data_IF_043861846048
#
_entry.id   IF_043861846048
#
_cell.length_a   1.000
_cell.length_b   1.000
_cell.length_c   1.000
_cell.angle_alpha   90.00
_cell.angle_beta   90.00
_cell.angle_gamma   90.00
#
_symmetry.space_group_name_H-M   'P 1'
#
loop_
_entity.id
_entity.type
_entity.pdbx_description
1 polymer ?
#
# COMPACT_ATOMS: atom_id res chain seq x y z
N UNK A 1 67.37 33.82 39.93
CA UNK A 1 66.24 33.36 38.74
C UNK A 1 66.19 32.24 38.82
N UNK A 2 65.41 31.73 39.67
CA UNK A 2 65.06 30.18 39.95
C UNK A 2 64.78 28.90 39.15
N UNK A 3 65.14 28.68 38.70
CA UNK A 3 64.69 27.34 37.62
C UNK A 3 64.84 26.08 38.71
N UNK A 4 63.19 25.27 38.82
CA UNK A 4 62.99 23.85 38.77
C UNK A 4 62.30 23.55 38.07
N UNK A 5 61.86 22.53 37.35
CA UNK A 5 62.79 20.80 37.80
C UNK A 5 62.08 19.83 37.05
N UNK A 6 62.97 18.38 36.71
CA UNK A 6 62.62 17.69 35.74
C UNK A 6 61.51 16.61 36.50
N UNK A 7 60.71 16.44 36.06
CA UNK A 7 59.65 15.17 36.01
C UNK A 7 60.19 14.17 35.64
N UNK A 8 60.29 12.92 35.96
CA UNK A 8 60.39 11.26 35.36
C UNK A 8 59.38 11.15 34.95
N UNK A 9 59.32 10.28 33.45
CA UNK A 9 58.38 9.84 32.70
C UNK A 9 58.17 8.39 33.21
N UNK A 10 56.93 8.05 33.64
CA UNK A 10 56.24 7.01 33.68
C UNK A 10 55.54 6.41 32.43
N UNK A 11 55.69 5.34 32.03
CA UNK A 11 55.36 4.76 31.14
C UNK A 11 54.07 3.77 31.57
N UNK A 12 53.10 3.96 30.62
CA UNK A 12 51.73 3.09 31.00
C UNK A 12 51.75 2.00 30.36
N UNK A 13 51.48 0.04 31.18
CA UNK A 13 51.14 -0.76 31.20
C UNK A 13 50.24 -0.79 30.17
N UNK A 14 50.76 -1.44 28.65
CA UNK A 14 50.35 -2.43 28.03
C UNK A 14 49.06 -3.58 28.59
N UNK A 15 48.09 -3.12 28.92
CA UNK A 15 47.18 -4.51 30.03
C UNK A 15 46.48 -5.00 28.54
N UNK A 16 47.02 -6.26 28.09
CA UNK A 16 46.11 -7.31 27.23
C UNK A 16 45.29 -7.41 27.81
N UNK A 17 44.01 -7.56 27.31
CA UNK A 17 42.38 -7.69 27.62
C UNK A 17 42.94 -8.74 26.71
N UNK A 18 42.56 -10.22 27.15
CA UNK A 18 42.12 -11.35 26.50
C UNK A 18 40.76 -11.49 25.90
N UNK A 19 40.25 -11.48 24.84
CA UNK A 19 39.09 -11.56 23.76
C UNK A 19 38.41 -13.19 25.02
N UNK A 20 37.08 -13.20 24.89
CA UNK A 20 36.61 -14.07 25.53
C UNK A 20 36.55 -14.74 23.86
N UNK A 21 36.74 -16.45 24.28
CA UNK A 21 36.37 -17.13 23.19
C UNK A 21 35.11 -17.33 22.70
N UNK A 22 34.32 -17.58 21.24
CA UNK A 22 33.21 -17.38 20.83
C UNK A 22 32.93 -18.91 21.04
N UNK A 23 31.88 -18.97 21.73
CA UNK A 23 31.88 -20.61 21.43
C UNK A 23 30.36 -20.82 20.74
N UNK A 24 31.30 -21.82 19.64
CA UNK A 24 30.60 -22.21 18.61
C UNK A 24 28.97 -22.40 19.01
N UNK A 25 28.13 -22.36 18.22
CA UNK A 25 26.57 -22.58 18.37
C UNK A 25 26.11 -24.06 18.09
N UNK A 26 25.75 -25.08 19.10
CA UNK A 26 25.68 -26.61 18.42
C UNK A 26 24.71 -26.61 17.52
N UNK A 27 25.07 -27.68 16.76
CA UNK A 27 24.45 -28.34 15.87
C UNK A 27 23.45 -29.16 16.36
N UNK A 28 22.20 -28.63 15.91
CA UNK A 28 20.96 -30.08 15.97
C UNK A 28 20.24 -29.57 17.03
N UNK A 29 18.47 -29.53 16.21
CA UNK A 29 17.58 -30.04 16.84
C UNK A 29 16.86 -29.97 15.23
N UNK A 30 17.22 -31.38 14.53
CA UNK A 30 16.35 -31.21 13.70
C UNK A 30 14.71 -31.25 13.40
N UNK A 31 14.58 -30.53 12.28
CA UNK A 31 13.03 -30.54 11.97
C UNK A 31 12.61 -32.18 11.84
N UNK A 32 11.37 -32.89 12.28
CA UNK A 32 10.81 -33.92 11.80
C UNK A 32 10.12 -34.13 10.26
N UNK A 33 10.76 -35.13 10.11
CA UNK A 33 10.43 -35.44 8.74
C UNK A 33 8.73 -35.15 8.68
N UNK A 34 7.88 -34.62 8.13
CA UNK A 34 6.44 -34.79 7.88
C UNK A 34 6.40 -35.94 6.95
N UNK A 35 6.53 -37.55 7.43
CA UNK A 35 6.07 -38.49 7.30
C UNK A 35 4.72 -38.44 6.61
N UNK A 36 5.14 -38.07 5.08
CA UNK A 36 3.33 -38.47 4.08
C UNK A 36 3.42 -39.86 4.04
N UNK A 37 2.95 -40.63 5.03
CA UNK A 37 2.12 -41.94 5.13
C UNK A 37 1.06 -41.94 5.70
N UNK A 38 0.45 -42.92 4.73
CA UNK A 38 -1.07 -43.63 5.34
C UNK A 38 -2.61 -42.66 5.30
N UNK A 39 -2.91 -42.45 3.96
CA UNK A 39 -4.41 -41.75 4.47
C UNK A 39 -5.24 -43.29 5.05
N UNK A 40 -5.60 -43.31 5.82
CA UNK A 40 -6.77 -43.98 6.35
C UNK A 40 -7.70 -44.64 5.71
N UNK A 41 -7.38 -45.71 4.40
CA UNK A 41 -8.33 -46.81 4.30
C UNK A 41 -10.06 -46.63 4.54
N UNK A 42 -10.78 -45.76 3.92
CA UNK A 42 -12.47 -45.93 4.15
C UNK A 42 -12.95 -47.03 4.68
N UNK A 43 -13.09 -47.61 5.24
CA UNK A 43 -14.10 -49.07 5.85
C UNK A 43 -15.20 -49.12 4.55
N UNK A 44 -15.09 -50.23 3.65
CA UNK A 44 -15.67 -50.70 3.12
C UNK A 44 -16.66 -50.96 3.99
N UNK A 45 -18.03 -50.44 3.85
CA UNK A 45 -18.85 -51.13 4.98
C UNK A 45 -20.06 -51.85 4.29
N UNK A 46 -19.74 -53.31 4.68
CA UNK A 46 -20.89 -54.49 3.69
C UNK A 46 -22.43 -54.27 3.22
N UNK A 47 -22.41 -54.78 2.24
CA UNK A 47 -23.48 -54.99 2.06
C UNK A 47 -24.72 -56.18 2.87
N UNK A 48 -25.36 -55.85 3.66
CA UNK A 48 -26.75 -56.71 4.46
C UNK A 48 -27.08 -56.86 3.54
N UNK A 49 -27.96 -58.28 3.62
CA UNK A 49 -29.06 -58.82 2.91
C UNK A 49 -30.10 -58.13 2.99
N UNK A 50 -30.41 -57.16 1.90
CA UNK A 50 -31.62 -56.87 1.87
C UNK A 50 -32.90 -57.82 2.19
N UNK A 51 -33.61 -57.79 3.15
CA UNK A 51 -35.06 -58.31 3.37
C UNK A 51 -36.25 -58.25 2.52
N UNK A 52 -36.79 -58.91 1.87
CA UNK A 52 -37.73 -58.94 1.24
C UNK A 52 -38.64 -58.34 2.16
N UNK A 53 -39.55 -57.40 2.04
CA UNK A 53 -40.39 -56.25 2.38
C UNK A 53 -41.39 -56.51 1.41
N UNK A 54 -42.18 -57.32 1.55
CA UNK A 54 -43.35 -57.97 1.06
C UNK A 54 -44.31 -56.80 0.77
N UNK A 55 -44.82 -56.81 -0.79
CA UNK A 55 -45.15 -55.71 -1.22
C UNK A 55 -46.75 -55.70 -1.03
N UNK A 56 -47.41 -54.40 -0.74
CA UNK A 56 -48.53 -54.10 -0.60
C UNK A 56 -49.25 -53.83 -2.10
N UNK A 57 -49.94 -54.16 -1.73
CA UNK A 57 -50.97 -54.60 -3.15
C UNK A 57 -51.19 -53.32 -3.96
N UNK A 58 -50.87 -53.49 -5.28
CA UNK A 58 -51.43 -52.10 -6.61
C UNK A 58 -52.75 -52.36 -6.20
N UNK A 59 -53.45 -52.04 -5.64
CA UNK A 59 -54.60 -51.07 -6.31
C UNK A 59 -54.50 -50.68 -7.67
N UNK A 60 -54.85 -50.99 -8.67
CA UNK A 60 -54.94 -50.02 -9.99
C UNK A 60 -56.12 -49.14 -9.50
N UNK A 61 -55.66 -48.28 -9.34
CA UNK A 61 -56.54 -46.93 -9.11
C UNK A 61 -56.37 -46.79 -11.14
N UNK A 62 -57.46 -46.82 -11.64
CA UNK A 62 -57.60 -46.61 -12.94
C UNK A 62 -57.59 -44.62 -13.27
N UNK A 63 -56.62 -44.96 -14.02
CA UNK A 63 -56.33 -43.11 -13.96
C UNK A 63 -57.14 -42.47 -14.94
N UNK A 64 -58.04 -41.69 -13.80
CA UNK A 64 -58.92 -40.65 -14.42
C UNK A 64 -58.44 -39.47 -15.38
N UNK A 65 -57.99 -39.62 -17.06
CA UNK A 65 -57.64 -38.96 -17.73
C UNK A 65 -58.42 -37.67 -17.34
N UNK A 66 -57.36 -36.95 -16.72
CA UNK A 66 -57.62 -35.25 -16.21
C UNK A 66 -58.14 -34.72 -18.07
N UNK A 67 -59.10 -34.32 -18.08
CA UNK A 67 -58.71 -33.70 -19.78
C UNK A 67 -58.96 -32.03 -19.12
N UNK A 68 -57.45 -31.68 -19.31
CA UNK A 68 -57.39 -30.11 -19.24
C UNK A 68 -57.92 -29.46 -20.28
N UNK A 69 -59.19 -28.29 -20.11
CA UNK A 69 -59.29 -27.72 -20.80
C UNK A 69 -58.33 -26.69 -21.22
N UNK A 70 -58.88 -26.58 -23.03
CA UNK A 70 -57.61 -25.42 -23.43
C UNK A 70 -57.32 -24.35 -22.83
N UNK A 71 -58.89 -23.78 -22.28
CA UNK A 71 -59.13 -22.62 -21.78
C UNK A 71 -58.78 -22.24 -20.07
N UNK A 72 -58.84 -23.46 -19.69
CA UNK A 72 -57.91 -24.12 -18.27
C UNK A 72 -56.41 -23.74 -18.55
N UNK A 73 -55.93 -23.82 -19.58
CA UNK A 73 -54.70 -23.77 -19.71
C UNK A 73 -54.16 -22.22 -19.66
N UNK A 74 -54.64 -21.63 -20.75
CA UNK A 74 -54.75 -20.05 -21.24
C UNK A 74 -54.88 -19.14 -19.60
N UNK A 75 -55.84 -19.60 -18.98
CA UNK A 75 -56.02 -18.94 -17.46
C UNK A 75 -54.76 -19.17 -16.77
N UNK A 76 -54.40 -19.98 -16.93
CA UNK A 76 -53.27 -20.58 -15.94
C UNK A 76 -51.99 -19.52 -16.11
N UNK A 77 -51.67 -19.68 -18.06
CA UNK A 77 -50.48 -19.20 -18.28
C UNK A 77 -50.65 -17.56 -18.08
N UNK A 78 -52.01 -17.07 -18.08
CA UNK A 78 -52.19 -15.59 -17.70
C UNK A 78 -52.20 -15.67 -16.45
N UNK A 79 -52.19 -16.20 -15.27
CA UNK A 79 -52.21 -16.25 -13.90
C UNK A 79 -50.59 -16.00 -13.55
N UNK A 80 -49.53 -16.69 -14.46
CA UNK A 80 -48.16 -17.09 -14.16
C UNK A 80 -47.61 -15.82 -14.59
N UNK A 81 -48.71 -14.96 -15.75
CA UNK A 81 -47.91 -13.62 -16.75
C UNK A 81 -48.33 -12.33 -15.67
N UNK A 82 -49.15 -12.73 -14.94
CA UNK A 82 -49.61 -11.84 -14.02
C UNK A 82 -48.44 -11.35 -12.81
N UNK A 83 -48.44 -12.88 -12.45
CA UNK A 83 -47.81 -12.92 -11.33
C UNK A 83 -45.95 -12.90 -11.53
N UNK A 84 -45.76 -13.17 -12.51
CA UNK A 84 -44.42 -12.66 -13.34
C UNK A 84 -44.25 -10.83 -13.37
N UNK A 85 -45.54 -10.19 -13.79
CA UNK A 85 -45.46 -9.02 -13.51
C UNK A 85 -45.12 -8.19 -12.60
N UNK A 86 -45.98 -8.75 -11.60
CA UNK A 86 -46.36 -8.48 -9.91
C UNK A 86 -45.16 -8.62 -9.94
N UNK A 87 -44.43 -9.60 -9.68
CA UNK A 87 -43.00 -9.74 -9.23
C UNK A 87 -42.09 -9.07 -9.65
N UNK A 88 -42.12 -8.45 -11.07
CA UNK A 88 -41.02 -7.61 -11.89
C UNK A 88 -41.24 -6.44 -11.21
N UNK A 89 -42.26 -6.13 -11.20
CA UNK A 89 -42.85 -5.05 -11.06
C UNK A 89 -42.36 -4.13 -9.21
N UNK A 90 -42.55 -5.27 -8.83
CA UNK A 90 -42.04 -4.68 -6.84
C UNK A 90 -40.30 -5.38 -6.91
N UNK A 91 -39.71 -6.14 -7.32
CA UNK A 91 -38.25 -5.55 -7.82
C UNK A 91 -37.78 -4.98 -8.11
N UNK A 92 -38.16 -4.17 -9.43
CA UNK A 92 -37.94 -3.06 -9.88
C UNK A 92 -38.67 -1.83 -8.88
N UNK A 93 -39.40 -1.88 -8.56
CA UNK A 93 -40.20 -0.83 -7.60
C UNK A 93 -38.93 -1.08 -6.00
N UNK A 94 -38.89 -2.01 -5.55
CA UNK A 94 -37.41 -1.85 -4.72
C UNK A 94 -36.06 -1.71 -5.42
N UNK A 95 -35.81 -2.05 -6.51
CA UNK A 95 -34.49 -1.36 -6.75
C UNK A 95 -34.45 0.43 -7.17
N UNK A 96 -35.71 0.95 -7.44
CA UNK A 96 -36.06 2.33 -7.58
C UNK A 96 -35.89 3.23 -6.12
N UNK A 97 -35.95 2.61 -5.19
CA UNK A 97 -36.57 3.05 -3.96
C UNK A 97 -34.66 3.06 -2.99
N UNK A 98 -34.04 1.79 -3.75
CA UNK A 98 -32.38 1.76 -3.27
C UNK A 98 -31.47 2.84 -4.65
N UNK A 99 -31.65 3.81 -4.89
CA UNK A 99 -30.66 4.32 -5.49
C UNK A 99 -29.68 4.96 -4.11
N UNK A 100 -28.45 4.33 -4.77
CA UNK A 100 -27.74 4.82 -3.31
C UNK A 100 -26.82 5.92 -3.33
N UNK A 101 -27.12 6.39 -1.93
CA UNK A 101 -26.90 7.66 -1.92
C UNK A 101 -25.49 7.93 -1.97
N UNK A 102 -24.68 8.90 -2.90
CA UNK A 102 -23.62 8.98 -2.73
C UNK A 102 -23.04 9.52 -1.23
N UNK A 103 -21.71 8.84 -0.85
CA UNK A 103 -21.48 9.38 0.58
C UNK A 103 -21.11 10.45 0.15
N UNK A 104 -20.30 11.43 -0.43
CA UNK A 104 -19.59 12.68 -0.49
C UNK A 104 -19.52 13.14 -1.84
N UNK A 105 -20.22 13.58 -2.46
CA UNK A 105 -20.17 14.41 -3.79
C UNK A 105 -19.06 15.50 -4.00
N UNK A 106 -19.25 16.06 -2.71
CA UNK A 106 -18.56 16.97 -2.77
C UNK A 106 -16.94 17.13 -2.68
N UNK A 107 -16.31 15.53 -2.78
CA UNK A 107 -14.87 15.42 -2.35
C UNK A 107 -14.18 16.11 -3.51
N UNK A 108 -14.50 16.47 -4.65
CA UNK A 108 -13.60 17.26 -5.63
C UNK A 108 -13.57 18.93 -5.05
N UNK A 109 -14.10 19.31 -4.14
CA UNK A 109 -13.23 20.87 -3.39
C UNK A 109 -12.99 20.03 -1.90
N UNK A 110 -12.37 19.39 -2.09
CA UNK A 110 -11.51 18.51 -0.59
C UNK A 110 -10.19 19.93 -0.51
N UNK A 111 -9.57 20.35 0.63
CA UNK A 111 -8.74 21.46 0.44
C UNK A 111 -7.52 20.34 1.66
N UNK A 112 -8.20 19.90 2.23
CA UNK A 112 -7.12 18.98 3.08
C UNK A 112 -8.14 17.22 3.50
N UNK A 113 -7.34 16.65 3.36
CA UNK A 113 -7.53 15.39 3.88
C UNK A 113 -6.59 14.66 4.85
N UNK A 114 -6.94 13.62 5.65
CA UNK A 114 -6.64 12.91 7.09
C UNK A 114 -7.18 11.73 7.08
N UNK A 115 -6.04 10.51 7.44
CA UNK A 115 -6.99 9.51 7.14
C UNK A 115 -5.63 8.71 8.22
N UNK A 116 -6.02 7.64 8.96
CA UNK A 116 -5.24 7.10 9.57
C UNK A 116 -3.51 7.46 10.22
N UNK A 117 -4.03 8.76 10.48
CA UNK A 117 -2.39 9.41 11.18
C UNK A 117 -1.72 10.08 9.90
N UNK A 118 -2.23 10.03 8.93
CA UNK A 118 -1.70 10.27 7.59
C UNK A 118 -2.33 11.97 7.50
N UNK A 119 -1.97 13.15 7.56
CA UNK A 119 -2.04 14.55 6.81
C UNK A 119 -1.95 14.99 4.93
N UNK A 120 -2.82 15.62 4.58
CA UNK A 120 -2.53 15.70 3.40
C UNK A 120 -3.22 16.98 2.93
N UNK A 121 -2.40 18.04 2.78
CA UNK A 121 -2.69 19.61 2.09
C UNK A 121 -3.01 20.19 0.79
N UNK A 122 -4.13 20.92 0.22
CA UNK A 122 -4.28 21.14 -1.29
C UNK A 122 -3.09 22.53 -1.06
N UNK A 123 -2.68 22.90 -1.74
CA UNK A 123 -1.64 24.07 -1.73
C UNK A 123 -0.51 24.72 -3.50
N UNK A 124 -1.26 25.80 -3.72
CA UNK A 124 -1.16 26.28 -5.04
C UNK A 124 -1.29 25.28 -5.75
N UNK A 125 -2.62 24.35 -5.94
CA UNK A 125 -2.87 23.62 -6.98
C UNK A 125 -2.24 21.73 -7.02
N UNK A 126 -1.47 21.80 -6.14
CA UNK A 126 -0.83 20.47 -5.90
C UNK A 126 -1.18 19.99 -4.55
N UNK A 127 -1.08 18.31 -4.34
CA UNK A 127 -1.39 18.08 -2.87
C UNK A 127 -0.12 17.53 -2.45
N UNK A 128 0.18 18.19 -0.56
CA UNK A 128 1.09 17.66 0.10
C UNK A 128 0.96 17.10 0.98
N UNK A 129 1.88 16.10 1.85
CA UNK A 129 1.55 15.06 2.58
C UNK A 129 2.57 15.90 4.09
N UNK A 130 2.10 16.14 4.97
CA UNK A 130 2.15 17.05 5.49
C UNK A 130 2.49 16.74 7.22
N UNK A 131 1.76 15.29 7.27
CA UNK A 131 1.97 14.08 8.28
C UNK A 131 2.02 12.92 7.62
N UNK A 132 3.10 11.98 8.35
CA UNK A 132 4.09 12.17 9.62
C UNK A 132 5.28 12.78 9.29
N UNK A 133 5.69 13.16 7.98
CA UNK A 133 6.87 13.72 7.58
C UNK A 133 6.35 14.62 6.06
N UNK A 134 6.79 15.88 5.68
CA UNK A 134 6.80 16.90 4.90
C UNK A 134 6.98 15.91 3.78
N UNK A 135 6.38 15.67 1.82
CA UNK A 135 6.88 15.91 1.17
C UNK A 135 5.45 15.65 0.09
N UNK A 136 5.76 15.93 -1.47
CA UNK A 136 4.97 16.36 -2.71
C UNK A 136 4.04 14.76 -2.28
N UNK A 137 2.66 14.77 -2.05
CA UNK A 137 2.21 13.71 -2.54
C UNK A 137 1.21 13.09 -3.80
N UNK A 138 1.15 12.23 -4.04
CA UNK A 138 0.42 11.44 -5.00
C UNK A 138 -0.82 11.07 -5.28
N UNK A 139 -1.95 10.46 -6.14
CA UNK A 139 -2.96 9.87 -6.08
C UNK A 139 -3.98 10.43 -5.04
N UNK A 140 -3.98 11.09 -4.17
CA UNK A 140 -4.67 11.98 -3.73
C UNK A 140 -6.46 12.64 -4.58
N UNK A 141 -5.87 13.02 -5.75
CA UNK A 141 -7.14 13.43 -6.39
C UNK A 141 -7.78 12.28 -7.12
N UNK A 142 -7.39 10.94 -6.98
CA UNK A 142 -7.70 9.74 -7.68
C UNK A 142 -8.90 8.97 -6.08
N UNK A 143 -8.06 9.01 -5.11
CA UNK A 143 -8.57 8.77 -3.60
C UNK A 143 -10.16 9.43 -3.16
N UNK A 144 -9.92 11.01 -3.77
CA UNK A 144 -11.30 11.78 -3.45
C UNK A 144 -12.24 11.53 -4.69
N UNK A 145 -11.97 11.19 -5.84
CA UNK A 145 -13.04 10.77 -6.95
C UNK A 145 -13.36 9.51 -6.50
N UNK A 146 -12.94 8.35 -5.71
CA UNK A 146 -13.27 7.32 -5.51
C UNK A 146 -14.22 7.49 -4.19
N UNK A 147 -14.15 8.33 -3.21
CA UNK A 147 -15.04 8.74 -2.55
C UNK A 147 -16.34 9.60 -2.63
N UNK A 148 -16.01 10.38 -3.18
CA UNK A 148 -17.35 11.10 -4.58
C UNK A 148 -18.26 10.12 -5.43
N UNK A 149 -17.58 9.19 -5.68
CA UNK A 149 -18.57 8.11 -6.24
C UNK A 149 -18.81 6.92 -5.63
N UNK A 150 -18.23 7.04 -4.56
CA UNK A 150 -18.62 6.16 -3.10
C UNK A 150 -20.27 5.90 -2.72
N UNK A 151 -20.78 4.80 -2.27
CA UNK A 151 -22.23 4.91 -2.30
C UNK A 151 -22.56 4.30 -0.83
N UNK A 152 -23.48 4.83 -0.08
CA UNK A 152 -23.82 4.44 1.44
C UNK A 152 -24.79 3.79 1.15
N UNK A 153 -24.90 2.19 1.99
CA UNK A 153 -25.94 1.29 2.18
C UNK A 153 -27.25 2.27 2.96
N UNK A 154 -28.10 1.37 3.17
CA UNK A 154 -29.32 1.95 4.50
C UNK A 154 -28.65 1.46 5.82
N UNK A 155 -28.81 2.17 6.95
CA UNK A 155 -28.63 1.24 8.45
C UNK A 155 -28.53 -0.21 7.87
N UNK A 156 -26.93 -0.71 8.76
CA UNK A 156 -27.22 -2.11 9.06
C UNK A 156 -27.48 -2.27 10.42
N UNK A 157 -26.39 -1.82 11.69
CA UNK A 157 -27.22 -1.63 13.11
C UNK A 157 -27.13 -0.14 13.41
N UNK A 158 -27.97 -0.01 14.53
CA UNK A 158 -27.34 1.35 15.49
C UNK A 158 -27.69 0.69 16.66
N UNK A 159 -26.99 -0.67 16.89
CA UNK A 159 -26.88 -1.06 18.36
C UNK A 159 -25.50 -0.96 18.42
N UNK A 160 -24.58 -0.23 20.09
CA UNK A 160 -23.34 0.11 20.03
C UNK A 160 -22.43 -1.18 20.71
N UNK A 161 -23.29 -2.51 20.93
CA UNK A 161 -22.76 -3.61 21.19
C UNK A 161 -21.85 -4.12 19.69
N UNK A 162 -22.71 -3.84 18.95
CA UNK A 162 -22.28 -4.52 17.42
C UNK A 162 -21.39 -3.74 16.88
N UNK A 163 -20.53 -2.93 17.46
CA UNK A 163 -20.05 -2.08 16.67
C UNK A 163 -18.21 -3.02 16.51
N UNK A 164 -18.10 -3.63 17.48
CA UNK A 164 -16.95 -4.70 17.87
C UNK A 164 -16.74 -5.60 16.18
N UNK A 165 -18.23 -6.23 15.96
CA UNK A 165 -18.38 -6.98 15.11
C UNK A 165 -17.79 -6.24 12.98
N UNK A 166 -18.00 -5.02 13.38
CA UNK A 166 -17.70 -4.44 12.05
C UNK A 166 -16.57 -3.44 12.32
N UNK A 167 -15.86 -3.90 13.09
CA UNK A 167 -14.28 -3.07 13.75
C UNK A 167 -14.28 -1.72 14.09
N UNK A 168 -15.61 -1.19 13.95
CA UNK A 168 -16.09 0.77 14.16
C UNK A 168 -15.52 1.01 15.51
N UNK A 169 -14.91 0.13 16.77
CA UNK A 169 -14.58 0.75 17.81
C UNK A 169 -13.91 2.49 17.52
N UNK A 170 -13.99 3.04 18.48
CA UNK A 170 -12.56 4.30 18.47
C UNK A 170 -11.33 4.17 18.24
N UNK A 171 -11.25 3.02 19.25
CA UNK A 171 -9.96 2.57 19.15
C UNK A 171 -8.74 1.53 17.97
N UNK A 172 -10.18 1.46 17.02
CA UNK A 172 -9.61 0.13 16.21
C UNK A 172 -9.95 1.13 14.16
N UNK A 173 -11.17 1.50 14.46
CA UNK A 173 -11.41 1.98 12.97
C UNK A 173 -10.72 3.39 12.69
N UNK A 174 -10.07 3.29 11.93
CA UNK A 174 -9.60 4.57 10.89
C UNK A 174 -9.79 5.50 10.89
N UNK A 175 -9.73 6.75 11.30
CA UNK A 175 -10.58 7.90 11.22
C UNK A 175 -10.21 8.76 10.05
N UNK A 176 -11.60 9.25 8.78
CA UNK A 176 -10.96 9.87 7.67
C UNK A 176 -11.63 11.17 8.17
N UNK A 177 -10.98 12.39 7.67
CA UNK A 177 -11.43 13.52 7.72
C UNK A 177 -11.28 14.19 6.58
N UNK A 178 -11.96 14.73 5.25
CA UNK A 178 -11.80 15.58 4.42
C UNK A 178 -12.55 16.96 4.65
N UNK A 179 -11.28 18.36 4.76
CA UNK A 179 -12.03 19.35 4.50
C UNK A 179 -12.01 20.09 3.56
N UNK A 180 -13.03 20.89 3.25
CA UNK A 180 -14.00 21.61 1.84
C UNK A 180 -15.03 22.48 2.05
N UNK A 181 -15.71 22.64 0.80
CA UNK A 181 -16.57 23.10 0.94
C UNK A 181 -17.92 22.73 2.22
N UNK A 182 -18.29 21.38 2.25
CA UNK A 182 -18.31 20.79 3.36
C UNK A 182 -17.63 19.39 4.55
N UNK A 183 -17.29 19.71 5.56
CA UNK A 183 -16.34 18.83 5.74
C UNK A 183 -17.50 17.37 6.24
N UNK A 184 -16.35 16.69 5.72
CA UNK A 184 -16.58 15.00 6.01
C UNK A 184 -16.03 14.54 7.00
N UNK A 185 -16.28 13.75 8.06
CA UNK A 185 -15.89 13.10 9.26
C UNK A 185 -16.32 12.05 9.31
N UNK A 186 -15.69 10.42 9.31
CA UNK A 186 -15.88 9.29 9.31
C UNK A 186 -14.81 7.99 9.60
N UNK A 187 -15.56 7.29 10.27
CA UNK A 187 -14.92 5.95 11.18
C UNK A 187 -14.84 4.66 10.21
N UNK A 188 -13.63 4.17 9.89
CA UNK A 188 -13.88 3.32 8.98
C UNK A 188 -13.35 2.08 9.57
N UNK A 189 -14.21 1.13 9.48
CA UNK A 189 -13.66 -0.12 10.01
C UNK A 189 -13.44 -1.39 9.15
N UNK A 190 -13.91 -2.63 8.59
CA UNK A 190 -13.79 -3.55 8.75
C UNK A 190 -14.48 -4.13 7.09
N UNK A 191 -13.81 -4.89 6.62
CA UNK A 191 -14.33 -4.86 4.90
C UNK A 191 -15.80 -5.48 4.84
N UNK A 192 -16.58 -5.28 4.29
CA UNK A 192 -17.64 -5.35 3.96
C UNK A 192 -18.15 -6.47 3.28
N UNK A 193 -19.30 -7.11 2.28
CA UNK A 193 -19.46 -8.32 2.01
C UNK A 193 -18.61 -8.41 0.56
N UNK A 194 -18.50 -6.92 -0.30
CA UNK A 194 -17.54 -7.13 -1.52
C UNK A 194 -16.17 -6.24 -1.11
N UNK A 195 -15.66 -6.95 -2.53
CA UNK A 195 -13.55 -6.80 -1.93
C UNK A 195 -13.62 -5.00 -1.88
N UNK A 196 -14.70 -3.89 -2.65
CA UNK A 196 -14.25 -2.81 -2.25
C UNK A 196 -15.09 -2.05 -1.35
N UNK A 197 -15.92 -2.74 -0.53
CA UNK A 197 -16.57 -2.51 0.31
C UNK A 197 -15.90 -2.26 1.78
N UNK A 198 -16.57 -1.59 2.69
CA UNK A 198 -16.26 -1.40 3.88
C UNK A 198 -17.50 -0.79 5.12
N UNK A 199 -17.22 -0.73 6.13
CA UNK A 199 -18.31 -0.60 7.02
C UNK A 199 -17.56 1.11 7.55
N UNK A 200 -18.64 1.77 7.75
CA UNK A 200 -18.60 3.11 8.69
C UNK A 200 -19.34 3.63 9.02
N UNK A 201 -19.19 4.33 10.00
CA UNK A 201 -20.14 5.47 11.12
C UNK A 201 -19.16 6.48 10.84
N UNK A 202 -20.21 7.61 11.68
CA UNK A 202 -20.12 8.94 12.20
C UNK A 202 -19.40 8.80 13.24
N UNK A 203 -18.47 9.75 13.72
CA UNK A 203 -18.10 9.61 15.26
C UNK A 203 -19.07 10.05 16.34
N UNK A 204 -19.58 9.53 17.06
CA UNK A 204 -20.03 9.97 18.11
C UNK A 204 -21.46 8.90 17.98
N UNK A 205 -21.74 8.28 16.50
CA UNK A 205 -22.89 7.75 16.36
C UNK A 205 -22.90 6.21 15.83
N UNK A 206 -23.93 5.56 16.66
CA UNK A 206 -23.91 4.42 16.86
C UNK A 206 -24.00 3.66 15.22
N UNK A 207 -24.79 4.58 14.55
CA UNK A 207 -25.31 3.88 13.21
C UNK A 207 -23.99 3.24 11.96
N UNK A 208 -24.11 1.92 11.74
CA UNK A 208 -22.98 1.70 11.18
C UNK A 208 -24.16 1.11 9.91
N UNK A 209 -22.81 1.30 8.42
CA UNK A 209 -23.57 1.50 7.02
C UNK A 209 -22.07 0.64 6.37
N UNK A 210 -22.97 0.54 4.99
CA UNK A 210 -21.72 0.12 4.10
C UNK A 210 -21.67 1.04 3.36
N UNK A 211 -20.47 1.32 2.78
CA UNK A 211 -20.08 1.85 1.76
C UNK A 211 -19.72 1.13 0.51
N UNK A 212 -19.91 0.94 -0.24
CA UNK A 212 -19.49 0.60 -1.81
C UNK A 212 -18.76 0.97 -2.58
N UNK A 213 -17.46 0.92 -2.91
CA UNK A 213 -16.84 1.60 -4.10
C UNK A 213 -15.79 2.25 -2.78
N UNK A 214 -15.40 2.03 -1.90
CA UNK A 214 -14.23 2.56 -1.64
C UNK A 214 -13.30 1.86 -0.90
N UNK A 215 -11.88 1.36 -1.62
CA UNK A 215 -10.92 0.28 -1.41
C UNK A 215 -10.21 1.06 -0.17
N UNK A 216 -10.76 -0.20 0.84
CA UNK A 216 -9.88 -0.14 2.20
C UNK A 216 -7.97 -0.45 1.93
N UNK A 217 -7.72 -1.07 1.17
CA UNK A 217 -6.21 -0.77 0.43
C UNK A 217 -5.34 -0.06 0.73
N UNK A 218 -6.41 1.85 -0.02
CA UNK A 218 -6.19 2.76 -0.33
C UNK A 218 -6.25 3.83 0.87
N UNK A 219 -7.20 3.31 1.38
CA UNK A 219 -7.65 4.58 3.29
C UNK A 219 -6.86 4.09 4.22
N UNK A 220 -6.44 2.54 4.09
CA UNK A 220 -4.99 2.40 5.27
C UNK A 220 -3.50 2.06 4.81
N UNK A 221 -3.96 2.94 3.52
CA UNK A 221 -2.51 2.81 2.94
C UNK A 221 -1.37 3.26 4.04
N UNK A 222 0.14 2.82 4.00
CA UNK A 222 1.12 3.47 4.74
C UNK A 222 1.44 4.60 4.28
N UNK A 223 1.65 6.19 5.27
CA UNK A 223 2.16 6.90 4.97
C UNK A 223 3.29 7.26 3.22
N UNK A 224 3.68 6.70 2.90
CA UNK A 224 4.70 6.53 2.07
C UNK A 224 4.26 6.15 0.88
N UNK A 225 2.90 5.78 0.71
CA UNK A 225 2.21 5.47 -0.46
C UNK A 225 1.82 6.32 -1.24
N UNK A 226 0.94 7.56 0.24
CA UNK A 226 0.89 8.98 -0.35
C UNK A 226 1.84 9.94 -1.02
N UNK A 227 3.24 9.50 -0.67
CA UNK A 227 3.93 10.40 -1.39
C UNK A 227 4.94 10.34 -2.77
N UNK A 228 4.71 11.36 -3.30
CA UNK A 228 5.41 11.15 -4.44
C UNK A 228 6.31 10.43 -4.25
N UNK A 229 7.18 9.47 -5.43
CA UNK A 229 8.01 8.43 -5.27
C UNK A 229 9.61 9.09 -6.26
N UNK A 230 9.11 10.30 -7.17
CA UNK A 230 9.53 10.46 -8.06
C UNK A 230 10.97 11.44 -6.98
N UNK A 231 12.22 10.81 -7.41
CA UNK A 231 12.94 11.04 -6.66
C UNK A 231 14.15 12.39 -7.29
N UNK A 232 13.97 12.29 -8.96
CA UNK A 232 14.45 13.21 -9.42
C UNK A 232 13.31 13.46 -10.58
N UNK A 233 12.78 14.68 -10.90
CA UNK A 233 11.94 15.04 -12.14
C UNK A 233 13.52 15.58 -13.02
N UNK A 234 13.82 15.24 -14.24
CA UNK A 234 14.68 15.77 -14.85
C UNK A 234 14.35 15.39 -16.31
N UNK A 235 14.47 16.81 -16.90
CA UNK A 235 14.42 16.50 -18.41
C UNK A 235 15.51 16.49 -19.04
N UNK A 236 16.36 15.56 -20.12
CA UNK A 236 17.27 15.13 -20.45
C UNK A 236 17.62 16.18 -20.96
N UNK A 237 16.93 16.95 -22.09
CA UNK A 237 18.00 17.92 -22.89
C UNK A 237 18.14 19.56 -21.87
N UNK A 238 18.02 19.27 -20.83
CA UNK A 238 18.29 20.80 -20.14
C UNK A 238 19.46 20.26 -18.95
N UNK A 239 20.00 19.15 -18.83
CA UNK A 239 21.16 18.81 -18.09
C UNK A 239 22.33 19.06 -18.38
N UNK A 240 22.87 20.08 -18.18
CA UNK A 240 24.26 20.87 -18.22
C UNK A 240 25.28 19.86 -17.94
N UNK A 241 25.66 19.10 -16.31
CA UNK A 241 26.55 18.85 -15.98
C UNK A 241 26.33 17.26 -15.18
N UNK A 242 26.45 16.35 -15.17
CA UNK A 242 26.51 15.14 -14.18
C UNK A 242 27.96 14.93 -13.54
N UNK A 243 27.75 14.84 -12.49
CA UNK A 243 28.67 14.27 -11.24
C UNK A 243 28.68 13.46 -10.70
N UNK A 244 29.38 12.45 -10.32
CA UNK A 244 28.88 10.85 -9.70
C UNK A 244 30.41 11.03 -8.83
N UNK A 245 30.08 10.55 -7.49
CA UNK A 245 31.07 10.37 -6.92
C UNK A 245 30.90 8.91 -5.93
N UNK A 246 32.28 8.18 -6.14
CA UNK A 246 31.66 6.62 -5.39
C UNK A 246 32.94 6.44 -4.94
N UNK A 247 33.12 5.36 -3.93
CA UNK A 247 34.81 5.03 -3.50
C UNK A 247 35.28 4.28 -4.18
N UNK A 248 35.37 4.12 -5.44
CA UNK A 248 35.97 3.48 -7.04
C UNK A 248 36.55 4.86 -7.92
N UNK A 249 36.28 6.21 -6.99
CA UNK A 249 36.66 7.39 -8.09
C UNK A 249 35.35 8.16 -8.27
N UNK A 250 35.67 9.64 -8.69
CA UNK A 250 34.93 10.82 -9.29
C UNK A 250 34.87 10.49 -10.81
N UNK A 251 33.29 11.26 -11.33
CA UNK A 251 33.22 10.95 -12.98
C UNK A 251 32.24 12.26 -12.99
N UNK A 252 33.01 13.51 -13.32
CA UNK A 252 32.35 14.43 -13.91
C UNK A 252 32.05 14.94 -15.61
N UNK A 253 30.91 15.24 -15.89
CA UNK A 253 31.10 15.56 -17.43
C UNK A 253 30.27 16.47 -17.61
N UNK A 254 30.58 17.74 -18.35
CA UNK A 254 29.62 18.61 -18.61
C UNK A 254 28.95 18.45 -20.33
N UNK A 255 27.72 18.79 -20.41
CA UNK A 255 27.20 18.67 -21.93
C UNK A 255 28.11 18.88 -23.19
N UNK A 256 28.80 19.53 -22.84
CA UNK A 256 30.10 20.24 -24.12
C UNK A 256 30.83 19.18 -23.85
N UNK A 257 31.15 18.07 -23.33
CA UNK A 257 31.94 16.86 -23.26
C UNK A 257 31.90 15.91 -24.23
N UNK A 258 33.28 15.82 -25.03
CA UNK A 258 33.23 14.47 -26.40
C UNK A 258 32.69 13.34 -25.64
N UNK A 259 32.62 12.99 -24.19
CA UNK A 259 32.16 11.92 -23.80
C UNK A 259 30.26 12.03 -23.29
N UNK A 260 29.93 13.12 -23.26
CA UNK A 260 28.52 13.21 -23.29
C UNK A 260 27.69 12.27 -23.76
N UNK A 261 27.52 12.11 -25.09
CA UNK A 261 26.67 10.76 -25.33
C UNK A 261 26.92 9.77 -24.68
N UNK A 262 27.95 9.55 -23.74
CA UNK A 262 28.10 8.27 -23.18
C UNK A 262 27.09 7.88 -21.93
N UNK A 263 26.82 9.38 -21.54
CA UNK A 263 25.86 9.24 -20.38
C UNK A 263 24.09 9.12 -21.10
N UNK A 264 24.22 9.08 -21.91
CA UNK A 264 22.47 8.92 -22.44
C UNK A 264 21.23 7.76 -21.50
N UNK A 265 22.27 6.52 -21.63
CA UNK A 265 21.60 5.79 -20.94
C UNK A 265 21.10 6.01 -19.30
N UNK A 266 22.33 6.77 -18.65
CA UNK A 266 22.11 7.12 -17.39
C UNK A 266 21.17 8.01 -17.56
N UNK A 267 21.01 9.48 -18.59
CA UNK A 267 20.31 10.32 -18.69
C UNK A 267 18.92 9.88 -18.49
N UNK A 268 18.84 8.77 -19.05
CA UNK A 268 17.09 8.25 -19.95
C UNK A 268 16.48 7.50 -18.74
N UNK A 269 17.64 7.28 -17.11
CA UNK A 269 17.33 6.10 -16.56
C UNK A 269 17.16 6.89 -15.43
N UNK A 270 17.29 8.65 -15.27
CA UNK A 270 17.57 9.41 -14.35
C UNK A 270 15.75 9.83 -14.73
N UNK A 271 15.88 10.59 -15.92
CA UNK A 271 14.31 10.56 -16.16
C UNK A 271 13.12 10.02 -15.74
N UNK A 272 13.36 8.65 -15.71
CA UNK A 272 12.12 7.58 -15.04
C UNK A 272 12.58 7.29 -13.57
N UNK A 273 13.40 8.03 -12.70
CA UNK A 273 13.75 7.25 -11.64
C UNK A 273 13.30 7.34 -10.76
N UNK A 274 12.27 6.60 -10.16
CA UNK A 274 11.47 6.36 -9.01
C UNK A 274 11.88 5.28 -8.31
N UNK A 275 11.37 6.19 -6.55
CA UNK A 275 11.51 5.14 -5.61
C UNK A 275 10.71 3.76 -5.36
N UNK A 276 10.78 2.88 -5.06
CA UNK A 276 9.80 1.75 -4.64
C UNK A 276 8.58 2.22 -3.25
N UNK A 277 9.58 2.79 -2.31
CA UNK A 277 8.74 3.29 -1.50
C UNK A 277 9.60 4.68 -0.64
N UNK A 278 8.64 4.98 0.09
CA UNK A 278 9.31 6.41 0.51
C UNK A 278 8.85 6.40 2.35
N UNK A 279 9.57 6.91 3.44
CA UNK A 279 9.47 6.68 4.68
C UNK A 279 10.38 8.03 4.75
N UNK A 280 9.60 8.23 6.64
CA UNK A 280 10.11 9.30 7.84
C UNK A 280 11.64 8.44 8.24
N UNK A 281 12.77 9.72 7.39
CA UNK A 281 14.01 9.72 7.96
C UNK A 281 14.51 9.14 9.31
N UNK A 282 13.40 10.04 10.21
CA UNK A 282 13.48 9.62 11.98
C UNK A 282 13.05 8.06 12.26
N UNK A 283 12.24 8.00 11.77
CA UNK A 283 11.96 6.22 11.66
C UNK A 283 12.98 5.39 11.18
N UNK A 284 13.81 5.78 9.84
CA UNK A 284 14.69 4.85 9.52
C UNK A 284 16.06 4.95 10.00
N UNK A 285 16.22 5.91 10.92
CA UNK A 285 17.18 6.14 11.64
C UNK A 285 17.36 5.28 12.58
N UNK A 286 16.29 5.66 13.25
CA UNK A 286 16.50 4.13 14.92
C UNK A 286 16.43 2.99 14.72
N UNK A 287 16.34 2.70 13.39
CA UNK A 287 16.41 1.19 12.96
C UNK A 287 18.39 0.70 13.37
N UNK A 288 18.67 0.06 14.19
CA UNK A 288 19.93 -0.39 13.96
C UNK A 288 20.46 -1.01 13.18
N UNK A 289 20.29 -1.05 11.89
CA UNK A 289 20.61 -1.79 10.66
C UNK A 289 21.07 -0.55 9.51
N UNK A 290 20.49 0.39 10.02
CA UNK A 290 20.51 1.38 8.88
C UNK A 290 21.37 2.14 8.90
N UNK A 291 22.40 2.50 8.28
CA UNK A 291 23.62 3.22 8.43
C UNK A 291 23.69 4.36 7.09
N UNK A 292 23.06 5.11 7.16
CA UNK A 292 23.30 6.47 6.51
C UNK A 292 24.66 6.80 6.17
N UNK A 293 25.76 6.95 7.18
CA UNK A 293 26.66 7.60 7.07
C UNK A 293 27.45 6.67 6.14
N UNK A 294 27.52 5.38 5.44
CA UNK A 294 27.79 4.84 4.82
C UNK A 294 27.63 4.74 3.43
N UNK A 295 28.05 5.75 2.37
CA UNK A 295 27.64 6.39 1.13
C UNK A 295 28.41 5.47 0.50
N UNK A 296 27.38 4.98 -0.73
CA UNK A 296 27.71 4.12 -1.85
C UNK A 296 28.69 4.70 -3.20
N UNK A 297 27.72 6.24 -2.97
CA UNK A 297 27.81 6.82 -4.39
C UNK A 297 27.06 7.88 -3.73
N UNK A 298 27.68 9.39 -4.35
CA UNK A 298 26.85 10.91 -4.61
C UNK A 298 26.86 11.05 -5.94
N UNK A 299 25.12 11.12 -6.58
CA UNK A 299 24.78 11.71 -8.05
C UNK A 299 24.44 13.23 -7.49
N UNK A 300 25.36 14.38 -7.99
CA UNK A 300 24.64 15.32 -8.57
C UNK A 300 24.50 15.60 -9.94
N UNK A 301 23.24 15.81 -10.23
CA UNK A 301 23.22 16.66 -11.45
C UNK A 301 22.58 17.96 -11.49
N UNK A 302 23.67 18.89 -12.16
CA UNK A 302 22.70 20.37 -12.74
C UNK A 302 22.22 20.20 -13.81
N UNK A 303 20.84 21.01 -13.61
CA UNK A 303 19.65 21.51 -14.49
C UNK A 303 19.52 22.71 -14.62
N UNK A 304 18.90 23.14 -15.47
CA UNK A 304 18.58 24.24 -15.93
C UNK A 304 16.92 24.25 -15.99
N UNK A 305 16.45 25.03 -14.22
CA UNK A 305 14.57 24.97 -14.44
C UNK A 305 14.04 25.75 -15.48
N UNK A 306 12.92 25.66 -14.74
CA UNK A 306 11.97 26.10 -16.20
C UNK A 306 12.44 27.58 -16.51
N UNK A 307 12.77 28.24 -15.40
CA UNK A 307 13.31 30.08 -15.78
C UNK A 307 14.32 29.71 -16.35
N UNK A 308 15.28 28.84 -16.23
CA UNK A 308 16.71 28.69 -16.87
C UNK A 308 17.53 28.69 -15.63
N UNK A 309 17.21 28.45 -14.34
CA UNK A 309 17.97 28.58 -13.39
C UNK A 309 18.52 26.97 -12.75
N UNK A 310 19.85 27.39 -12.47
CA UNK A 310 20.69 26.17 -12.00
C UNK A 310 20.25 25.54 -10.82
N UNK A 311 19.64 24.33 -11.26
CA UNK A 311 19.25 23.37 -9.96
C UNK A 311 20.17 22.12 -9.88
N UNK A 312 20.46 21.86 -8.59
CA UNK A 312 21.60 20.42 -8.32
C UNK A 312 20.26 19.60 -7.73
N UNK A 313 20.92 18.35 -8.38
CA UNK A 313 20.13 17.12 -8.03
C UNK A 313 21.15 16.28 -7.45
N UNK A 314 21.12 16.58 -5.52
CA UNK A 314 22.33 15.48 -4.77
C UNK A 314 21.53 14.59 -4.26
N UNK A 315 21.38 12.85 -4.31
CA UNK A 315 21.11 11.99 -3.63
C UNK A 315 22.15 11.00 -3.18
N UNK A 316 22.45 10.92 -2.00
CA UNK A 316 23.10 9.74 -1.46
C UNK A 316 22.88 8.29 -1.65
N UNK A 317 23.12 7.05 -1.72
CA UNK A 317 22.20 6.11 -1.97
C UNK A 317 23.90 5.25 -0.71
N UNK A 318 22.92 4.38 0.34
CA UNK A 318 23.60 3.84 1.15
C UNK A 318 23.02 2.41 1.41
N UNK A 319 23.76 1.59 1.36
CA UNK A 319 23.13 -0.30 1.42
C UNK A 319 22.48 -0.33 2.75
N UNK A 320 21.46 -0.96 2.85
CA UNK A 320 21.04 -1.18 4.16
C UNK A 320 20.87 -2.82 4.35
N UNK A 321 21.96 -3.19 5.35
CA UNK A 321 21.80 -4.67 5.72
C UNK A 321 21.67 -5.88 5.15
N UNK A 322 21.25 -7.11 4.91
CA UNK A 322 21.23 -8.02 4.26
C UNK A 322 20.33 -8.64 2.88
N UNK A 323 19.21 -7.09 2.60
CA UNK A 323 18.18 -6.84 2.20
C UNK A 323 18.52 -6.60 0.42
N UNK A 324 19.88 -5.86 0.74
CA UNK A 324 20.11 -5.60 -0.86
C UNK A 324 19.60 -4.19 -1.03
N UNK A 325 18.80 -3.61 -0.26
CA UNK A 325 17.72 -2.50 -0.49
C UNK A 325 18.63 -1.14 -0.03
N UNK A 326 18.28 0.25 -1.28
CA UNK A 326 19.76 1.26 -1.18
C UNK A 326 18.58 2.17 -0.29
N UNK A 327 18.85 3.46 0.24
CA UNK A 327 18.42 4.08 0.94
C UNK A 327 18.89 5.38 0.09
N UNK A 328 18.02 6.38 -0.54
CA UNK A 328 18.22 7.80 -1.46
C UNK A 328 17.73 8.84 -0.14
N UNK A 329 19.18 10.05 -0.27
CA UNK A 329 18.16 11.21 0.42
C UNK A 329 18.68 12.33 -0.58
N UNK A 330 17.31 13.18 -1.40
CA UNK A 330 17.17 13.92 -1.96
C UNK A 330 17.52 15.34 -1.54
N UNK A 331 18.55 16.06 -1.78
CA UNK A 331 18.70 17.56 -1.04
C UNK A 331 17.81 18.42 -1.19
N UNK A 332 17.10 18.89 -0.28
CA UNK A 332 15.99 19.81 0.40
C UNK A 332 14.98 19.64 0.23
N UNK A 333 14.79 17.84 0.83
CA UNK A 333 14.08 16.64 1.06
C UNK A 333 14.54 16.04 2.33
N UNK A 334 14.85 17.02 3.15
CA UNK A 334 15.91 16.34 4.13
C UNK A 334 15.17 15.68 4.93
N UNK A 335 13.71 15.57 5.21
CA UNK A 335 12.82 14.91 6.23
C UNK A 335 12.38 13.37 5.40
N UNK A 336 12.72 13.01 4.26
CA UNK A 336 12.06 11.90 3.55
C UNK A 336 13.43 10.93 3.39
N UNK A 337 13.48 9.40 2.92
CA UNK A 337 14.45 8.66 2.55
C UNK A 337 13.69 8.09 1.57
N UNK A 338 13.99 7.45 0.44
CA UNK A 338 14.02 6.98 -0.72
C UNK A 338 14.44 5.40 -0.44
N UNK A 339 13.34 4.39 -0.65
CA UNK A 339 13.88 2.76 -0.76
C UNK A 339 14.09 2.48 -2.26
N UNK A 340 15.12 2.19 -2.41
CA UNK A 340 15.31 1.56 -3.77
C UNK A 340 16.12 0.25 -3.92
N UNK A 341 15.47 -0.72 -4.91
CA UNK A 341 15.63 -1.84 -4.73
C UNK A 341 16.64 -1.78 -5.82
N UNK A 342 18.20 -2.99 -5.26
CA UNK A 342 19.43 -2.62 -5.73
C UNK A 342 19.68 -2.63 -7.72
N UNK A 343 19.30 -3.38 -8.43
CA UNK A 343 18.73 -3.41 -9.29
C UNK A 343 17.92 -2.12 -10.66
N UNK A 344 17.05 -1.31 -9.43
CA UNK A 344 17.07 0.02 -9.94
C UNK A 344 18.43 1.03 -10.43
N UNK A 345 19.72 0.52 -9.47
CA UNK A 345 20.67 1.50 -9.73
C UNK A 345 21.44 1.05 -10.04
N UNK A 346 21.57 0.26 -11.19
CA UNK A 346 22.66 -0.49 -12.17
C UNK A 346 22.96 0.42 -13.21
N UNK A 347 22.29 1.20 -14.01
CA UNK A 347 22.48 2.23 -14.55
C UNK A 347 23.05 3.33 -14.14
N UNK A 348 23.04 4.02 -12.63
CA UNK A 348 23.98 5.15 -11.96
C UNK A 348 24.81 4.37 -11.96
N UNK A 349 25.38 3.08 -11.54
CA UNK A 349 26.71 2.60 -11.73
C UNK A 349 27.71 2.97 -12.63
N UNK A 350 28.14 4.59 -12.94
CA UNK A 350 29.50 4.36 -13.90
C UNK A 350 30.64 3.99 -13.20
N UNK A 351 31.50 3.40 -14.25
CA UNK A 351 32.94 3.17 -14.20
C UNK A 351 33.64 4.10 -14.55
N UNK A 352 34.31 4.86 -13.48
CA UNK A 352 35.23 5.65 -14.05
C UNK A 352 36.20 5.65 -15.22
N UNK A 353 36.60 4.16 -15.41
CA UNK A 353 37.53 3.48 -16.68
C UNK A 353 36.50 3.85 -17.87
N UNK A 354 35.10 3.58 -17.61
CA UNK A 354 34.88 3.96 -19.03
C UNK A 354 34.56 4.94 -19.84
N UNK A 355 35.29 5.92 -19.38
CA UNK A 355 35.00 7.83 -19.22
C UNK A 355 37.14 8.38 -19.17
N UNK A 356 37.48 7.28 -19.42
CA UNK A 356 38.96 7.56 -19.46
C UNK A 356 39.55 7.65 -21.46
#
# INVERSE_FOLDING_TARGET
>A
MDAPGRGPHRHPHQGRLRAPAARAPARGQGLPALDLRAAPSRPRRRAGPVAAARAPGRRRRAGRAVRVSPRALGRLVLAFAALAAVYGGWTALDARSRRPKLLYPAAAQARSLAVGGVRLEKGDGAWSLTRPFAAPAEGVDAALAELAAARVSAPLSDDPARLPLFALQDSSATRLEVEGATPLSLLLGGPGADPDSVFVREPGSPVVREVDGLSRGRWSADPGAWADKTLVSLEAARVTKVSVRSPKGAVAVDSKDPRWPKLKPLLDALAKFSADSVGDVSKLEAEPRVRLERVEFSLEVETLDYKGDPATLSFTVSPIGQDFRHLAKVKGRDSVVYSLAGWRLDPLRLDPKDFR
#
